data_IF_077229282619
#
_entry.id   IF_077229282619
#
_cell.length_a   1.000
_cell.length_b   1.000
_cell.length_c   1.000
_cell.angle_alpha   90.00
_cell.angle_beta   90.00
_cell.angle_gamma   90.00
#
_symmetry.space_group_name_H-M   'P 1'
#
loop_
_entity.id
_entity.type
_entity.pdbx_description
1 polymer ?
#
# COMPACT_ATOMS: atom_id res chain seq x y z
N UNK A 1 4.12 -6.72 -3.84
CA UNK A 1 4.77 -8.23 -1.85
C UNK A 1 3.16 -7.80 -1.39
N UNK A 2 2.62 -8.50 -1.20
CA UNK A 2 1.93 -8.19 0.25
C UNK A 2 3.12 -8.32 1.30
N UNK A 3 3.34 -7.15 2.23
CA UNK A 3 4.47 -7.30 3.28
C UNK A 3 4.35 -8.27 4.23
N UNK A 4 5.05 -9.30 4.13
CA UNK A 4 4.68 -10.83 5.31
C UNK A 4 4.66 -11.68 4.64
N UNK A 5 4.29 -11.28 3.12
CA UNK A 5 3.95 -13.38 2.20
C UNK A 5 5.42 -13.39 1.67
N UNK A 6 6.04 -14.38 1.66
CA UNK A 6 7.28 -15.43 0.46
C UNK A 6 5.56 -14.69 -0.54
N UNK A 7 6.16 -13.79 -1.77
CA UNK A 7 5.17 -13.95 -2.80
C UNK A 7 4.35 -15.40 -3.38
N UNK A 8 2.81 -15.04 -3.40
CA UNK A 8 1.65 -16.01 -3.11
C UNK A 8 2.55 -17.40 -3.00
N UNK A 9 3.04 -17.94 -2.21
CA UNK A 9 3.45 -19.23 -2.10
C UNK A 9 2.46 -20.82 -3.00
N UNK A 10 3.19 -21.04 -4.34
CA UNK A 10 2.40 -21.70 -5.02
C UNK A 10 1.71 -22.82 -4.25
N UNK A 11 1.66 -22.99 -2.71
CA UNK A 11 0.61 -24.07 -2.20
C UNK A 11 -0.34 -23.10 -1.26
N UNK A 12 -0.42 -22.12 -1.47
CA UNK A 12 -1.55 -20.90 -0.83
C UNK A 12 -2.27 -20.76 -2.32
N UNK A 13 -2.11 -20.48 -3.16
CA UNK A 13 -2.53 -20.39 -4.66
C UNK A 13 -2.92 -21.83 -5.49
N UNK A 14 -2.68 -22.64 -4.92
CA UNK A 14 -2.61 -24.07 -4.83
C UNK A 14 -4.47 -24.22 -4.14
N UNK A 15 -3.98 -23.87 -2.69
CA UNK A 15 -5.19 -23.74 -1.67
C UNK A 15 -7.07 -23.23 -2.12
N UNK A 16 -6.43 -22.21 -2.79
CA UNK A 16 -7.75 -21.06 -3.70
C UNK A 16 -8.10 -21.99 -4.45
N UNK A 17 -7.17 -22.24 -5.50
CA UNK A 17 -7.52 -23.23 -6.81
C UNK A 17 -8.81 -24.50 -6.01
N UNK A 18 -8.02 -25.12 -5.57
CA UNK A 18 -8.73 -26.07 -5.04
C UNK A 18 -10.40 -26.13 -4.82
N UNK A 19 -10.62 -24.77 -3.68
CA UNK A 19 -12.29 -24.15 -3.36
C UNK A 19 -12.90 -24.28 -4.89
N UNK A 20 -12.29 -23.62 -5.89
CA UNK A 20 -12.93 -23.14 -7.11
C UNK A 20 -13.27 -24.87 -7.87
N UNK A 21 -12.11 -25.49 -7.53
CA UNK A 21 -12.40 -26.82 -8.61
C UNK A 21 -13.67 -27.50 -7.69
N UNK A 22 -13.47 -27.45 -6.51
CA UNK A 22 -14.84 -27.88 -5.61
C UNK A 22 -15.92 -27.50 -5.68
N UNK A 23 -16.45 -26.21 -6.69
CA UNK A 23 -17.58 -25.66 -6.39
C UNK A 23 -17.87 -25.77 -7.80
N UNK A 24 -16.68 -25.99 -9.17
CA UNK A 24 -16.37 -26.82 -10.65
C UNK A 24 -17.32 -27.62 -10.51
N UNK A 25 -17.48 -29.04 -9.30
CA UNK A 25 -17.54 -30.43 -9.27
C UNK A 25 -18.85 -29.88 -9.55
N UNK A 26 -19.84 -29.30 -8.91
CA UNK A 26 -21.06 -28.93 -8.55
C UNK A 26 -22.23 -29.11 -9.98
N UNK A 27 -23.03 -29.82 -10.86
CA UNK A 27 -23.60 -29.73 -11.89
C UNK A 27 -24.31 -28.23 -11.88
N UNK A 28 -24.74 -27.41 -11.28
CA UNK A 28 -25.30 -26.03 -11.47
C UNK A 28 -24.74 -24.76 -11.31
N UNK A 29 -23.11 -25.00 -10.92
CA UNK A 29 -22.25 -24.16 -11.28
C UNK A 29 -21.23 -24.56 -12.05
N UNK A 30 -21.04 -25.63 -12.68
CA UNK A 30 -19.77 -26.45 -13.64
C UNK A 30 -19.75 -25.95 -14.79
N UNK A 31 -21.14 -25.12 -15.80
CA UNK A 31 -21.41 -24.35 -16.82
C UNK A 31 -20.31 -23.52 -16.52
N UNK A 32 -20.57 -22.42 -15.55
CA UNK A 32 -20.39 -21.25 -15.08
C UNK A 32 -18.68 -20.92 -14.93
N UNK A 33 -17.48 -21.63 -14.06
CA UNK A 33 -16.92 -21.73 -13.68
C UNK A 33 -15.61 -22.05 -14.78
N UNK A 34 -16.02 -23.13 -15.72
CA UNK A 34 -15.64 -23.47 -16.70
C UNK A 34 -15.58 -22.92 -17.60
N UNK A 35 -16.28 -21.26 -17.93
CA UNK A 35 -16.11 -19.96 -18.91
C UNK A 35 -15.03 -19.31 -18.84
N UNK A 36 -14.77 -19.28 -17.12
CA UNK A 36 -13.24 -18.71 -17.13
C UNK A 36 -12.45 -19.40 -16.95
N UNK A 37 -11.33 -19.19 -17.47
CA UNK A 37 -9.57 -19.26 -16.94
C UNK A 37 -9.07 -18.82 -15.58
N UNK A 38 -9.22 -19.32 -14.45
CA UNK A 38 -8.39 -18.97 -13.23
C UNK A 38 -6.93 -19.21 -12.86
N UNK A 39 -6.60 -20.25 -13.24
CA UNK A 39 -4.91 -20.51 -12.81
C UNK A 39 -4.24 -19.42 -12.86
N UNK A 40 -4.25 -18.42 -14.21
CA UNK A 40 -3.35 -17.54 -14.28
C UNK A 40 -3.52 -16.59 -13.83
N UNK A 41 -4.51 -16.32 -12.80
CA UNK A 41 -5.28 -14.80 -12.00
C UNK A 41 -4.48 -14.71 -10.61
N UNK A 42 -4.59 -13.66 -10.58
CA UNK A 42 -4.06 -13.58 -8.91
C UNK A 42 -5.60 -13.63 -8.31
N UNK A 43 -5.23 -14.12 -6.91
CA UNK A 43 -6.48 -14.14 -6.00
C UNK A 43 -7.25 -12.98 -6.22
N UNK A 44 -6.59 -11.53 -5.79
CA UNK A 44 -7.81 -10.81 -6.25
C UNK A 44 -8.54 -10.84 -7.33
N UNK A 45 -8.07 -11.05 -8.75
CA UNK A 45 -8.57 -10.54 -9.96
C UNK A 45 -9.64 -12.01 -10.02
N UNK A 46 -9.31 -12.88 -9.03
CA UNK A 46 -10.10 -14.12 -8.91
C UNK A 46 -11.65 -13.71 -8.30
N UNK A 47 -11.77 -12.81 -7.27
CA UNK A 47 -12.47 -12.58 -6.36
C UNK A 47 -12.87 -11.77 -6.98
N UNK A 48 -12.48 -10.72 -7.98
CA UNK A 48 -13.21 -9.58 -8.78
C UNK A 48 -14.38 -10.74 -9.60
N UNK A 49 -13.83 -11.93 -10.89
CA UNK A 49 -14.29 -12.12 -11.40
C UNK A 49 -15.56 -13.33 -10.96
N UNK A 50 -15.43 -13.63 -9.49
CA UNK A 50 -16.18 -14.02 -8.55
C UNK A 50 -17.68 -13.43 -8.24
N UNK A 51 -17.09 -11.75 -7.77
CA UNK A 51 -18.33 -10.96 -7.34
C UNK A 51 -18.77 -10.30 -9.06
N UNK A 52 -18.47 -10.53 -10.36
CA UNK A 52 -19.09 -10.06 -11.48
C UNK A 52 -19.83 -11.12 -11.72
N UNK A 53 -19.81 -12.41 -11.58
CA UNK A 53 -20.56 -13.71 -11.46
C UNK A 53 -22.30 -13.29 -10.66
N UNK A 54 -21.59 -13.15 -9.46
CA UNK A 54 -22.49 -13.20 -8.20
C UNK A 54 -23.67 -12.02 -8.99
N UNK A 55 -22.90 -10.65 -9.29
CA UNK A 55 -23.79 -9.54 -9.62
C UNK A 55 -24.50 -9.48 -11.06
N UNK A 56 -24.33 -10.16 -12.14
CA UNK A 56 -24.20 -10.80 -13.14
C UNK A 56 -26.01 -11.53 -13.00
N UNK A 57 -25.94 -12.56 -11.81
CA UNK A 57 -26.71 -13.63 -11.54
C UNK A 57 -27.34 -13.07 -10.93
N UNK A 58 -27.72 -12.07 -9.65
CA UNK A 58 -28.43 -11.59 -8.80
C UNK A 58 -29.59 -10.72 -9.57
N UNK A 59 -28.77 -9.36 -10.71
CA UNK A 59 -29.12 -8.62 -11.41
C UNK A 59 -30.12 -9.03 -12.35
N UNK A 60 -29.03 -9.46 -13.05
CA UNK A 60 -29.62 -9.87 -14.72
C UNK A 60 -30.80 -11.28 -14.83
N UNK A 61 -29.98 -12.21 -14.18
CA UNK A 61 -30.99 -13.96 -14.24
C UNK A 61 -31.66 -13.63 -13.14
N UNK A 62 -32.02 -13.26 -12.03
CA UNK A 62 -33.00 -13.80 -10.46
C UNK A 62 -32.91 -14.70 -10.20
N UNK A 63 -32.18 -15.40 -10.28
CA UNK A 63 -31.78 -16.84 -9.81
C UNK A 63 -31.21 -17.11 -9.03
N UNK A 64 -32.16 -17.11 -7.57
CA UNK A 64 -31.78 -16.79 -6.04
C UNK A 64 -30.83 -18.11 -5.72
N UNK A 65 -31.32 -19.48 -5.94
CA UNK A 65 -30.41 -20.24 -5.71
C UNK A 65 -29.13 -20.32 -6.24
N UNK A 66 -28.67 -20.06 -7.43
CA UNK A 66 -27.00 -19.80 -8.14
C UNK A 66 -26.76 -18.66 -7.39
N UNK A 67 -27.24 -17.44 -7.12
CA UNK A 67 -26.56 -16.11 -5.98
C UNK A 67 -26.37 -16.62 -4.66
N UNK A 68 -26.71 -17.27 -4.07
CA UNK A 68 -26.81 -18.03 -2.71
C UNK A 68 -25.71 -19.16 -2.96
N UNK A 69 -25.17 -19.86 -3.72
CA UNK A 69 -24.35 -20.70 -4.14
C UNK A 69 -22.84 -19.95 -4.29
N UNK A 70 -23.46 -18.79 -5.00
CA UNK A 70 -21.90 -17.99 -5.62
C UNK A 70 -21.70 -17.15 -4.14
N UNK A 71 -22.38 -16.65 -3.55
CA UNK A 71 -22.01 -15.82 -2.26
C UNK A 71 -21.47 -16.53 -1.12
N UNK A 72 -21.47 -17.91 -1.25
CA UNK A 72 -21.14 -18.74 -0.20
C UNK A 72 -19.84 -19.33 -0.73
N UNK A 73 -19.52 -19.20 -2.23
CA UNK A 73 -18.57 -19.66 -2.61
C UNK A 73 -17.21 -18.10 -2.42
N UNK A 74 -17.69 -17.10 -2.19
CA UNK A 74 -17.08 -16.06 -2.20
C UNK A 74 -16.68 -15.83 -0.62
N UNK A 75 -17.61 -16.17 0.23
CA UNK A 75 -17.13 -16.44 1.75
C UNK A 75 -16.33 -17.18 1.74
N UNK A 76 -16.22 -18.28 1.52
CA UNK A 76 -14.97 -19.63 1.45
C UNK A 76 -14.12 -18.93 0.92
N UNK A 77 -14.00 -18.34 -0.54
CA UNK A 77 -13.16 -18.09 -0.82
C UNK A 77 -12.23 -16.74 0.09
N UNK A 78 -13.28 -15.60 0.42
CA UNK A 78 -12.42 -14.90 1.17
C UNK A 78 -11.74 -15.24 2.23
N UNK A 79 -12.23 -15.98 3.16
CA UNK A 79 -12.10 -16.83 4.49
C UNK A 79 -10.28 -17.32 4.44
N UNK A 80 -10.12 -18.42 2.93
CA UNK A 80 -9.18 -18.72 2.84
C UNK A 80 -7.74 -17.81 1.97
N UNK A 81 -8.42 -16.81 1.71
CA UNK A 81 -7.49 -15.48 0.86
C UNK A 81 -7.06 -14.35 2.21
N UNK A 82 -8.19 -14.27 3.46
CA UNK A 82 -7.29 -13.99 4.41
C UNK A 82 -6.71 -14.69 4.93
N UNK A 83 -6.70 -15.79 5.13
CA UNK A 83 -5.88 -16.71 6.19
C UNK A 83 -4.69 -16.56 5.67
N UNK A 84 -4.54 -17.00 4.75
CA UNK A 84 -2.81 -17.05 4.09
C UNK A 84 -2.43 -16.24 3.57
N UNK A 85 -2.94 -15.13 3.03
CA UNK A 85 -2.50 -13.92 2.67
C UNK A 85 -2.45 -12.54 3.79
N UNK A 86 -3.01 -12.58 4.48
CA UNK A 86 -2.76 -11.61 5.33
C UNK A 86 -3.36 -11.49 7.41
N UNK A 87 -3.37 -13.20 7.55
CA UNK A 87 -3.59 -13.33 8.55
C UNK A 87 -2.03 -13.89 9.31
N UNK A 88 -1.35 -14.23 8.34
CA UNK A 88 -0.10 -14.61 8.84
C UNK A 88 1.22 -13.56 9.21
N UNK A 89 0.59 -12.77 9.01
CA UNK A 89 1.50 -11.60 9.41
C UNK A 89 2.02 -11.42 11.00
N UNK A 90 2.95 -11.04 11.15
CA UNK A 90 3.38 -11.09 12.78
C UNK A 90 3.93 -9.53 12.77
N UNK A 91 2.43 -8.59 14.15
CA UNK A 91 2.55 -7.58 14.30
C UNK A 91 3.87 -6.77 15.83
N UNK A 92 4.24 -8.11 16.10
CA UNK A 92 5.22 -8.24 17.37
C UNK A 92 6.53 -6.97 17.39
N UNK A 93 7.07 -7.33 15.72
CA UNK A 93 8.46 -6.83 16.06
C UNK A 93 8.50 -6.29 14.14
N UNK A 94 7.79 -5.00 14.02
CA UNK A 94 7.73 -4.68 12.68
C UNK A 94 8.90 -3.68 12.74
N UNK A 95 10.14 -4.32 12.95
CA UNK A 95 11.35 -3.42 13.07
C UNK A 95 11.98 -2.67 11.62
N UNK A 96 11.92 -3.31 10.39
CA UNK A 96 11.70 -3.20 8.91
C UNK A 96 11.08 -1.46 8.70
N UNK A 97 9.38 -1.87 9.36
CA UNK A 97 8.43 -0.73 9.36
C UNK A 97 9.09 0.65 10.35
N UNK A 98 9.11 0.12 11.07
CA UNK A 98 9.76 0.89 12.67
C UNK A 98 11.02 2.29 11.69
N UNK A 99 12.08 1.10 11.34
CA UNK A 99 13.11 2.01 10.53
C UNK A 99 12.55 2.96 9.42
N UNK A 100 11.91 2.59 8.76
CA UNK A 100 11.32 3.00 7.44
C UNK A 100 10.55 4.69 7.96
N UNK A 101 9.56 4.51 8.96
CA UNK A 101 8.76 5.16 9.55
C UNK A 101 9.99 6.24 10.43
N UNK A 102 10.64 5.75 10.94
CA UNK A 102 12.02 7.23 11.94
C UNK A 102 12.70 7.72 10.26
N UNK A 103 12.92 6.94 9.28
CA UNK A 103 13.42 7.48 7.75
C UNK A 103 13.28 8.80 7.63
N UNK A 104 11.94 8.48 7.30
CA UNK A 104 11.16 9.55 6.81
C UNK A 104 10.40 10.31 7.61
N UNK A 105 10.05 10.64 8.96
CA UNK A 105 10.05 11.96 9.64
C UNK A 105 11.30 12.36 10.26
N UNK A 106 12.54 11.42 9.92
CA UNK A 106 13.23 12.43 9.94
C UNK A 106 13.89 13.44 8.67
N UNK A 107 13.45 13.30 7.88
CA UNK A 107 13.76 14.48 6.65
C UNK A 107 13.17 15.96 7.03
N UNK A 108 14.12 17.05 7.01
CA UNK A 108 13.93 17.92 7.91
C UNK A 108 13.36 18.91 6.68
N UNK A 109 12.89 18.72 5.57
CA UNK A 109 12.40 19.59 4.82
C UNK A 109 10.66 19.31 4.25
N UNK A 110 10.52 18.17 4.88
CA UNK A 110 9.45 17.60 4.28
C UNK A 110 8.61 17.73 5.70
N UNK A 111 7.67 18.48 5.86
CA UNK A 111 6.25 17.69 7.19
C UNK A 111 5.51 17.06 7.17
N UNK A 112 5.24 16.80 5.80
CA UNK A 112 4.33 16.02 5.58
C UNK A 112 4.51 14.86 4.36
N UNK A 113 4.34 13.42 4.76
CA UNK A 113 4.89 12.41 3.94
C UNK A 113 3.57 11.59 3.55
N UNK A 114 3.39 11.48 2.62
CA UNK A 114 2.42 10.03 2.29
C UNK A 114 2.54 9.60 1.80
N UNK A 115 2.54 8.34 2.10
CA UNK A 115 2.22 6.66 1.89
C UNK A 115 1.07 6.04 1.13
N UNK A 116 1.64 5.65 0.05
CA UNK A 116 0.62 5.35 -0.50
C UNK A 116 0.47 3.38 -0.89
N UNK A 117 -0.14 2.90 -0.29
CA UNK A 117 -0.25 1.11 -0.14
C UNK A 117 -1.39 0.40 -0.47
N UNK A 118 -1.24 -0.81 -1.22
CA UNK A 118 -1.97 -1.76 -1.77
C UNK A 118 -2.39 -2.92 -0.78
N UNK A 119 -1.36 -2.74 0.28
CA UNK A 119 -1.52 -3.97 1.24
C UNK A 119 -2.76 -3.66 2.37
N UNK A 120 -3.49 -4.53 2.06
CA UNK A 120 -4.67 -4.21 3.45
C UNK A 120 -4.14 -4.22 4.79
N UNK A 121 -3.08 -4.90 5.27
CA UNK A 121 -2.48 -5.19 6.79
C UNK A 121 -2.41 -4.04 7.64
N UNK A 122 -2.29 -3.44 8.86
CA UNK A 122 -2.06 -2.35 9.82
C UNK A 122 -0.32 -2.40 10.00
N UNK A 123 0.36 -2.89 9.30
CA UNK A 123 1.71 -3.10 10.25
C UNK A 123 2.03 -1.72 9.98
N UNK A 124 1.53 -0.75 9.52
CA UNK A 124 2.25 0.59 9.19
C UNK A 124 1.79 1.51 10.00
N UNK A 125 0.38 1.44 10.54
CA UNK A 125 -0.16 1.53 11.57
C UNK A 125 0.24 1.20 12.62
N UNK A 126 0.51 -0.19 12.87
CA UNK A 126 1.15 -0.50 14.19
C UNK A 126 2.45 0.13 14.84
N UNK A 127 3.45 -0.22 13.69
CA UNK A 127 4.70 0.74 13.59
C UNK A 127 4.62 2.11 14.07
N UNK A 128 3.80 2.67 13.38
CA UNK A 128 3.87 4.31 13.85
C UNK A 128 3.02 4.34 15.45
N UNK A 129 2.31 3.66 15.64
CA UNK A 129 1.76 3.72 17.11
C UNK A 129 2.56 3.41 18.32
N UNK A 130 3.92 2.21 18.04
CA UNK A 130 4.99 1.92 18.45
C UNK A 130 5.43 2.76 18.99
N UNK A 131 5.57 3.84 18.15
CA UNK A 131 7.14 5.09 17.44
C UNK A 131 6.26 6.36 18.13
N UNK A 132 5.20 6.03 18.27
CA UNK A 132 4.76 7.67 18.65
C UNK A 132 3.81 8.61 17.72
N UNK A 133 4.40 7.68 16.08
CA UNK A 133 4.46 8.92 15.12
C UNK A 133 2.74 9.04 14.88
N UNK A 134 2.31 10.56 14.45
CA UNK A 134 1.17 10.69 13.69
C UNK A 134 0.62 10.07 12.64
N UNK A 135 -0.38 9.45 12.56
CA UNK A 135 -0.65 9.15 11.28
C UNK A 135 -2.06 9.37 10.87
N UNK A 136 -2.33 10.13 9.86
CA UNK A 136 -3.42 10.38 9.05
C UNK A 136 -4.06 9.56 8.02
N UNK A 137 -4.71 8.82 8.19
CA UNK A 137 -5.25 7.37 7.16
C UNK A 137 -7.12 8.20 6.96
N UNK A 138 -7.31 9.21 6.88
CA UNK A 138 -8.05 10.19 6.11
C UNK A 138 -9.81 9.96 7.27
N UNK A 139 -9.58 8.92 8.79
CA UNK A 139 -10.66 8.40 9.10
C UNK A 139 -10.15 9.85 10.48
N UNK A 140 -11.63 10.19 10.85
CA UNK A 140 -11.89 10.76 11.90
C UNK A 140 -13.13 10.54 13.31
N UNK A 141 -12.70 10.85 14.00
CA UNK A 141 -14.01 10.71 15.31
C UNK A 141 -13.12 9.64 16.66
N UNK A 142 -13.91 9.85 17.52
CA UNK A 142 -13.54 8.78 18.46
C UNK A 142 -14.36 7.42 18.88
N UNK A 143 -15.23 7.47 18.92
CA UNK A 143 -16.19 5.95 19.36
C UNK A 143 -16.15 5.28 18.09
N UNK A 144 -17.06 6.27 16.71
CA UNK A 144 -16.66 6.14 15.96
C UNK A 144 -15.94 6.96 14.64
N UNK A 145 -14.64 5.92 14.38
CA UNK A 145 -14.03 6.67 13.22
C UNK A 145 -14.54 6.48 11.86
N UNK A 146 -14.80 8.05 11.71
CA UNK A 146 -15.81 8.02 10.28
C UNK A 146 -14.63 8.56 8.91
N UNK A 147 -15.04 8.01 8.14
CA UNK A 147 -13.60 8.08 6.73
C UNK A 147 -14.41 9.80 6.25
N UNK A 148 -13.30 10.49 6.00
CA UNK A 148 -13.76 12.06 5.29
C UNK A 148 -12.82 12.31 4.66
N UNK A 149 -12.27 12.01 3.24
CA UNK A 149 -11.07 12.29 2.68
C UNK A 149 -10.39 13.70 2.69
N UNK A 150 -11.63 14.56 2.97
CA UNK A 150 -10.93 15.67 3.36
C UNK A 150 -10.01 16.22 4.42
N UNK A 151 -9.63 15.05 5.46
CA UNK A 151 -8.91 14.99 6.13
C UNK A 151 -7.46 14.76 5.93
N UNK A 152 -7.00 14.62 4.80
CA UNK A 152 -5.66 14.51 4.69
C UNK A 152 -4.88 15.39 3.91
N UNK A 153 -6.19 16.89 3.90
CA UNK A 153 -5.73 18.08 3.43
C UNK A 153 -5.64 18.69 5.27
N UNK A 154 -6.39 18.02 6.07
CA UNK A 154 -5.33 19.32 7.77
C UNK A 154 -4.46 18.56 8.02
N UNK A 155 -3.49 19.91 8.27
CA UNK A 155 -2.36 20.31 9.06
C UNK A 155 -2.26 20.27 10.08
N UNK A 156 -1.69 19.92 11.31
CA UNK A 156 -1.75 20.37 12.75
C UNK A 156 -0.28 21.29 13.21
N UNK A 157 -0.23 22.07 13.94
CA UNK A 157 0.32 22.98 14.27
C UNK A 157 0.94 22.83 16.05
N UNK A 158 1.96 22.82 16.32
CA UNK A 158 2.64 22.87 17.37
C UNK A 158 2.80 24.01 18.00
N UNK A 159 2.29 24.73 18.85
CA UNK A 159 2.45 25.89 19.62
C UNK A 159 3.59 25.71 20.17
N UNK A 160 5.20 26.61 19.96
CA UNK A 160 6.23 26.53 20.93
C UNK A 160 5.72 27.20 22.02
N UNK A 161 6.73 26.84 23.21
CA UNK A 161 6.54 28.17 24.64
C UNK A 161 7.18 29.31 24.52
N UNK A 162 7.52 29.62 22.77
CA UNK A 162 8.40 31.23 21.95
C UNK A 162 6.15 31.82 21.72
N UNK A 163 5.31 31.32 21.41
CA UNK A 163 4.11 31.38 20.52
C UNK A 163 4.49 31.14 19.31
N UNK A 164 5.55 30.24 18.80
CA UNK A 164 5.75 29.88 17.70
C UNK A 164 4.89 29.11 16.73
N UNK A 165 4.65 28.89 15.76
CA UNK A 165 3.48 27.94 15.35
C UNK A 165 4.32 27.02 14.31
N UNK A 166 4.50 25.81 14.70
CA UNK A 166 5.85 24.59 14.03
C UNK A 166 4.42 23.87 13.37
N UNK A 167 4.76 23.63 12.02
CA UNK A 167 3.58 22.35 11.74
C UNK A 167 4.40 21.25 11.95
N UNK A 168 3.39 20.02 13.25
CA UNK A 168 3.38 19.00 13.30
C UNK A 168 4.23 17.85 12.01
N UNK A 169 4.87 17.37 12.23
CA UNK A 169 5.40 16.51 11.46
C UNK A 169 4.23 14.77 10.84
N UNK A 170 4.04 14.81 10.05
CA UNK A 170 2.49 13.69 10.16
C UNK A 170 3.33 12.97 8.81
N UNK A 171 2.13 11.80 9.00
CA UNK A 171 2.25 10.67 7.67
C UNK A 171 0.96 10.88 7.13
N UNK A 172 1.00 10.91 6.56
CA UNK A 172 -0.85 10.16 5.21
C UNK A 172 -0.35 9.20 5.25
N UNK A 173 -1.32 8.06 5.51
CA UNK A 173 -1.61 6.82 5.32
C UNK A 173 -2.79 6.62 4.26
N UNK A 174 -2.51 6.18 3.06
CA UNK A 174 -3.83 6.21 1.54
C UNK A 174 -3.34 4.76 1.42
N UNK A 175 -4.71 4.37 1.71
CA UNK A 175 -5.01 2.88 1.39
C UNK A 175 -5.48 2.35 0.05
N UNK A 176 -5.15 2.34 -1.32
CA UNK A 176 -6.01 2.47 -2.44
C UNK A 176 -6.74 1.30 -2.82
N UNK A 177 -6.15 0.03 -2.03
CA UNK A 177 -7.34 -0.90 -2.21
C UNK A 177 -8.18 -1.56 -0.59
N UNK A 178 -7.80 -0.23 -0.14
CA UNK A 178 -8.92 -0.18 1.46
C UNK A 178 -7.68 -1.40 2.80
N UNK A 179 -8.39 -1.50 3.58
CA UNK A 179 -7.72 -2.21 4.80
C UNK A 179 -8.40 -2.85 5.54
N UNK A 180 -8.02 -3.72 6.22
CA UNK A 180 -8.49 -4.79 7.56
C UNK A 180 -9.54 -4.12 8.31
N UNK A 181 -8.52 -2.88 8.60
CA UNK A 181 -9.21 -2.30 9.88
C UNK A 181 -10.93 -1.49 8.62
N UNK A 182 -10.84 -1.89 7.83
CA UNK A 182 -12.55 -0.97 7.35
C UNK A 182 -13.58 -1.20 7.48
N UNK A 183 -14.61 -1.57 7.38
CA UNK A 183 -16.30 -2.18 7.82
C UNK A 183 -16.95 -0.65 7.22
N UNK A 184 -18.07 -1.63 6.53
CA UNK A 184 -19.01 -0.67 5.50
C UNK A 184 -20.52 -0.89 6.89
N UNK A 185 -20.59 0.82 7.15
CA UNK A 185 -21.72 0.68 7.68
C UNK A 185 -23.02 1.94 6.75
N UNK A 186 -24.16 1.17 6.84
CA UNK A 186 -24.85 2.02 6.10
C UNK A 186 -25.98 3.00 6.79
N UNK A 187 -25.28 3.58 8.03
CA UNK A 187 -25.74 4.46 8.90
C UNK A 187 -24.62 5.56 8.67
N UNK A 188 -23.73 5.47 7.98
CA UNK A 188 -22.94 6.49 8.27
C UNK A 188 -22.41 7.15 7.12
N UNK A 189 -23.53 8.31 6.79
CA UNK A 189 -23.05 9.17 5.52
C UNK A 189 -21.85 10.09 5.40
N UNK A 190 -21.44 10.50 4.35
CA UNK A 190 -22.13 10.16 2.95
C UNK A 190 -21.22 8.69 2.53
N UNK A 191 -20.29 8.22 3.03
CA UNK A 191 -19.23 7.64 2.28
C UNK A 191 -19.25 5.98 3.17
N UNK A 192 -20.36 5.66 4.24
CA UNK A 192 -20.71 4.73 4.46
C UNK A 192 -20.16 3.59 5.29
N UNK A 193 -18.39 3.95 5.71
CA UNK A 193 -17.50 3.42 5.99
C UNK A 193 -17.13 4.07 7.39
N UNK A 194 -16.88 3.22 8.32
CA UNK A 194 -15.66 3.69 9.56
C UNK A 194 -14.57 2.44 9.75
N UNK A 195 -14.09 2.85 10.53
CA UNK A 195 -12.56 2.69 11.27
C UNK A 195 -13.35 1.45 12.43
N UNK A 196 -12.76 0.52 12.35
CA UNK A 196 -12.95 -0.56 13.64
C UNK A 196 -11.48 -0.76 13.90
N UNK A 197 -11.20 -1.01 15.57
CA UNK A 197 -9.82 -1.08 16.07
C UNK A 197 -10.01 -2.51 15.94
N UNK A 198 -8.58 -3.18 15.22
CA UNK A 198 -8.41 -4.52 15.38
C UNK A 198 -7.51 -4.72 16.58
N UNK A 199 -8.41 -6.03 17.42
CA UNK A 199 -7.80 -6.42 18.59
C UNK A 199 -6.72 -7.51 17.77
N UNK A 200 -5.27 -7.42 18.50
CA UNK A 200 -3.90 -8.21 18.44
C UNK A 200 -4.17 -9.46 19.51
N UNK A 201 -4.64 -10.78 19.46
CA UNK A 201 -3.83 -11.88 20.19
C UNK A 201 -2.13 -11.77 20.62
N UNK A 202 -1.98 -11.50 21.44
CA UNK A 202 -0.94 -11.24 22.28
C UNK A 202 -0.67 -12.74 23.01
N UNK A 203 -0.47 -13.54 22.24
CA UNK A 203 -0.23 -14.55 23.15
C UNK A 203 1.53 -14.97 23.42
N UNK A 204 1.33 -15.64 24.67
CA UNK A 204 3.37 -15.14 25.20
C UNK A 204 3.96 -16.28 23.86
N UNK A 205 3.11 -16.95 23.12
CA UNK A 205 4.04 -17.44 21.81
C UNK A 205 4.48 -16.21 20.84
N UNK A 206 5.64 -16.31 20.62
CA UNK A 206 6.56 -15.08 19.67
C UNK A 206 5.77 -14.42 18.74
N UNK A 207 4.33 -14.53 18.23
CA UNK A 207 3.75 -13.99 16.98
C UNK A 207 2.39 -13.50 17.27
N UNK A 208 2.53 -12.05 17.46
CA UNK A 208 1.03 -11.25 17.95
C UNK A 208 0.65 -11.12 16.42
N UNK A 209 -0.71 -12.10 16.26
CA UNK A 209 -1.61 -12.05 15.40
C UNK A 209 -3.37 -11.15 15.20
N UNK A 210 -3.94 -10.95 14.48
CA UNK A 210 -4.89 -10.38 14.27
C UNK A 210 -5.82 -11.49 14.62
N UNK A 211 -6.72 -10.54 16.14
CA UNK A 211 -7.90 -11.76 16.67
C UNK A 211 -9.08 -11.60 15.51
N UNK A 212 -9.29 -12.11 14.83
CA UNK A 212 -10.08 -11.64 13.46
C UNK A 212 -11.46 -12.54 13.72
N UNK A 213 -12.55 -11.99 14.14
CA UNK A 213 -14.05 -12.53 14.92
C UNK A 213 -15.33 -12.13 13.73
N UNK A 214 -15.29 -10.99 13.25
CA UNK A 214 -16.03 -10.59 12.21
C UNK A 214 -15.58 -10.67 10.69
N UNK A 215 -15.08 -11.24 10.13
CA UNK A 215 -14.95 -11.86 8.87
C UNK A 215 -15.94 -11.04 7.78
N UNK A 216 -16.85 -11.27 8.25
CA UNK A 216 -18.01 -10.36 7.07
C UNK A 216 -18.05 -9.62 6.31
N UNK A 217 -17.25 -8.36 7.49
CA UNK A 217 -17.60 -7.02 7.11
C UNK A 217 -16.09 -6.12 6.59
N UNK A 218 -15.76 -7.29 6.51
CA UNK A 218 -14.20 -6.27 5.78
C UNK A 218 -14.29 -6.15 4.45
N UNK A 219 -13.84 -4.72 3.98
CA UNK A 219 -13.99 -4.58 2.92
C UNK A 219 -12.82 -4.92 2.16
N UNK A 220 -12.01 -5.88 1.89
CA UNK A 220 -11.46 -6.43 0.81
C UNK A 220 -11.69 -6.39 -1.05
N UNK A 221 -10.85 -5.35 -1.56
CA UNK A 221 -11.16 -4.83 -2.51
C UNK A 221 -10.49 -6.84 -3.69
N UNK A 222 -11.52 -6.83 -4.34
CA UNK A 222 -11.20 -7.44 -5.43
C UNK A 222 -10.49 -6.55 -7.07
N UNK A 223 -9.81 -6.84 -7.07
CA UNK A 223 -9.03 -5.76 -8.46
C UNK A 223 -9.53 -6.28 -9.73
N UNK A 224 -10.50 -5.62 -10.44
CA UNK A 224 -10.69 -5.73 -12.02
C UNK A 224 -12.28 -5.28 -12.47
N UNK A 225 -13.09 -5.15 -11.60
CA UNK A 225 -14.74 -4.35 -12.08
C UNK A 225 -14.06 -3.06 -12.49
N UNK A 226 -13.33 -2.33 -13.25
CA UNK A 226 -12.70 -1.03 -13.57
C UNK A 226 -13.44 -0.36 -14.77
N UNK A 227 -14.59 -0.46 -14.71
CA UNK A 227 -15.73 1.00 -15.22
C UNK A 227 -16.30 1.79 -14.92
N UNK A 228 -17.00 0.70 -13.74
CA UNK A 228 -18.08 1.02 -13.01
C UNK A 228 -17.86 1.82 -11.17
N UNK A 229 -16.47 1.46 -11.17
CA UNK A 229 -16.34 0.99 -9.63
C UNK A 229 -15.37 2.00 -9.46
N UNK A 230 -14.37 2.95 -10.29
CA UNK A 230 -13.57 3.96 -10.03
C UNK A 230 -14.70 5.44 -9.70
N UNK A 231 -15.54 5.32 -9.59
CA UNK A 231 -17.10 5.90 -9.42
C UNK A 231 -17.37 5.60 -8.23
N UNK A 232 -16.85 4.60 -7.19
CA UNK A 232 -17.49 4.34 -5.83
C UNK A 232 -16.90 4.35 -4.86
N UNK A 233 -16.76 5.05 -3.71
CA UNK A 233 -16.50 5.53 -3.15
C UNK A 233 -16.36 4.81 -1.96
N UNK A 234 -15.12 4.35 -1.41
CA UNK A 234 -13.96 5.79 -1.18
C UNK A 234 -13.26 5.81 -1.74
N UNK A 235 -12.97 4.98 -2.28
CA UNK A 235 -11.83 4.53 -3.42
C UNK A 235 -11.65 5.51 -4.34
N UNK A 236 -12.31 5.80 -5.49
CA UNK A 236 -12.48 7.25 -5.98
C UNK A 236 -11.33 8.04 -5.62
N UNK A 237 -11.91 8.18 -3.81
CA UNK A 237 -11.82 8.96 -3.08
C UNK A 237 -9.78 9.51 -2.80
N UNK A 238 -9.15 8.03 -3.30
CA UNK A 238 -8.22 7.39 -2.59
C UNK A 238 -7.01 7.95 -3.79
N UNK A 239 -7.50 6.96 -5.03
CA UNK A 239 -7.40 7.42 -6.19
C UNK A 239 -7.20 9.00 -6.40
N UNK A 240 -8.08 9.92 -6.05
CA UNK A 240 -7.84 11.37 -6.76
C UNK A 240 -6.62 11.67 -5.55
N UNK A 241 -6.73 11.50 -4.12
CA UNK A 241 -5.86 11.77 -3.28
C UNK A 241 -4.28 11.48 -3.76
N UNK A 242 -4.29 9.99 -4.33
CA UNK A 242 -3.15 9.75 -5.22
C UNK A 242 -2.64 10.76 -6.70
N UNK A 243 -3.46 10.89 -7.27
CA UNK A 243 -3.22 11.48 -8.46
C UNK A 243 -3.19 13.18 -7.92
N UNK A 244 -3.74 13.72 -7.15
CA UNK A 244 -3.45 15.28 -6.80
C UNK A 244 -1.70 15.33 -6.03
N UNK A 245 -1.43 14.64 -5.46
CA UNK A 245 -0.26 14.23 -5.02
C UNK A 245 0.81 14.26 -5.84
N UNK A 246 0.89 13.42 -6.81
CA UNK A 246 1.97 13.04 -7.68
C UNK A 246 2.26 14.19 -8.61
N UNK A 247 0.65 15.09 -8.53
CA UNK A 247 0.47 16.19 -9.83
C UNK A 247 1.09 17.33 -9.07
N UNK A 248 1.49 17.20 -7.79
CA UNK A 248 1.78 18.47 -7.39
C UNK A 248 3.68 18.83 -7.63
N UNK A 249 4.18 20.09 -7.98
CA UNK A 249 5.42 20.60 -7.76
C UNK A 249 6.65 20.34 -6.95
N UNK A 250 7.53 19.77 -7.62
CA UNK A 250 8.61 19.14 -6.83
C UNK A 250 8.24 17.97 -5.97
N UNK A 251 7.25 17.35 -6.29
CA UNK A 251 7.36 15.41 -5.66
C UNK A 251 8.19 14.73 -6.44
N UNK A 252 8.72 14.33 -5.53
CA UNK A 252 9.06 12.61 -5.68
C UNK A 252 8.67 11.36 -5.28
N UNK A 253 8.21 10.47 -6.35
CA UNK A 253 7.69 9.57 -5.76
C UNK A 253 8.33 8.04 -5.90
N UNK A 254 8.67 7.43 -4.82
CA UNK A 254 9.02 6.39 -4.32
C UNK A 254 8.30 5.09 -4.64
N UNK A 255 8.86 4.24 -4.89
CA UNK A 255 8.34 2.98 -5.58
C UNK A 255 8.96 1.77 -5.35
N UNK A 256 8.13 0.88 -4.30
CA UNK A 256 8.81 -0.17 -3.98
C UNK A 256 8.29 -1.22 -3.43
N UNK A 257 8.35 -2.85 -3.63
CA UNK A 257 7.28 -3.79 -3.69
C UNK A 257 6.00 -4.00 -4.38
N UNK A 258 5.88 -3.09 -5.54
CA UNK A 258 4.78 -3.32 -6.85
C UNK A 258 5.06 -3.96 -7.76
N UNK A 259 3.99 -4.63 -8.30
CA UNK A 259 4.32 -5.54 -9.19
C UNK A 259 3.77 -5.08 -10.86
N UNK A 260 3.26 -3.29 -10.83
CA UNK A 260 2.49 -3.35 -11.81
C UNK A 260 1.47 -3.86 -12.39
N UNK A 261 0.52 -4.68 -11.77
CA UNK A 261 -0.50 -5.41 -11.97
C UNK A 261 -1.54 -4.62 -12.23
N UNK A 262 -2.23 -3.37 -11.62
CA UNK A 262 -3.05 -2.76 -11.68
C UNK A 262 -2.73 -0.84 -12.54
N UNK A 263 -3.43 -1.73 -13.55
CA UNK A 263 -3.49 -0.53 -14.66
C UNK A 263 -4.01 1.01 -14.70
N UNK A 264 -4.72 0.95 -13.89
CA UNK A 264 -5.04 2.41 -13.25
C UNK A 264 -3.88 3.25 -12.55
N UNK A 265 -3.16 2.61 -11.36
CA UNK A 265 -2.21 3.21 -10.70
C UNK A 265 -1.00 3.62 -11.97
N UNK A 266 -0.94 2.68 -12.43
CA UNK A 266 0.13 2.61 -13.88
C UNK A 266 -0.33 4.30 -14.73
N UNK A 267 -1.31 3.76 -14.90
CA UNK A 267 -1.99 5.56 -15.78
C UNK A 267 -1.96 6.53 -15.37
N UNK A 268 -1.79 6.51 -13.92
CA UNK A 268 -1.90 7.62 -13.07
C UNK A 268 -0.40 7.93 -13.40
N UNK A 269 0.78 6.58 -12.57
CA UNK A 269 2.21 7.31 -12.70
C UNK A 269 2.64 7.85 -14.26
N UNK A 270 1.84 7.01 -15.50
CA UNK A 270 2.30 7.03 -16.65
C UNK A 270 1.99 8.94 -16.82
N UNK A 271 0.57 9.39 -16.40
CA UNK A 271 0.36 10.59 -16.82
C UNK A 271 1.16 11.67 -15.76
N UNK A 272 1.54 11.48 -14.82
CA UNK A 272 2.17 12.10 -13.70
C UNK A 272 3.67 12.49 -14.82
N UNK A 273 4.03 11.94 -15.67
CA UNK A 273 5.36 12.07 -16.31
C UNK A 273 5.00 13.54 -16.82
N UNK A 274 3.67 13.78 -17.85
CA UNK A 274 3.63 15.39 -17.70
C UNK A 274 4.24 16.47 -16.86
N UNK A 275 4.24 16.40 -15.53
CA UNK A 275 4.63 16.87 -15.11
C UNK A 275 6.25 16.91 -14.76
N UNK A 276 6.58 18.34 -15.70
CA UNK A 276 8.15 18.31 -15.94
C UNK A 276 8.74 17.95 -14.23
N UNK A 277 8.08 18.40 -13.38
CA UNK A 277 8.95 18.66 -11.68
C UNK A 277 8.89 17.46 -11.12
N UNK A 278 8.16 16.53 -11.89
CA UNK A 278 8.33 15.00 -10.94
C UNK A 278 9.66 14.26 -11.02
N UNK A 279 9.96 13.82 -10.15
CA UNK A 279 10.82 12.56 -10.07
C UNK A 279 10.31 11.13 -9.42
N UNK A 280 10.73 10.37 -10.70
CA UNK A 280 10.28 8.87 -9.90
C UNK A 280 11.56 8.11 -9.83
N UNK A 281 11.51 7.77 -8.57
CA UNK A 281 12.48 6.15 -7.89
C UNK A 281 11.99 5.13 -7.95
N UNK A 282 12.50 4.10 -8.73
CA UNK A 282 11.47 2.96 -8.82
C UNK A 282 12.68 1.46 -8.47
N UNK A 283 12.36 0.93 -7.34
CA UNK A 283 13.34 -0.54 -6.92
C UNK A 283 12.06 -1.71 -7.66
N UNK A 284 13.02 -2.29 -8.19
CA UNK A 284 12.50 -3.67 -9.13
C UNK A 284 13.29 -4.80 -8.66
N UNK A 285 12.40 -5.75 -7.50
CA UNK A 285 13.07 -6.78 -7.40
C UNK A 285 13.63 -8.24 -8.68
N UNK A 286 13.25 -8.03 -9.31
CA UNK A 286 13.23 -9.04 -10.65
C UNK A 286 14.79 -8.01 -11.71
N UNK A 287 15.45 -8.95 -12.06
CA UNK A 287 16.30 -8.22 -13.36
C UNK A 287 15.54 -7.64 -14.21
N UNK A 288 16.47 -6.93 -14.51
CA UNK A 288 15.91 -6.29 -15.82
C UNK A 288 15.49 -6.89 -17.30
N UNK A 289 15.56 -8.09 -17.49
CA UNK A 289 15.53 -8.83 -18.81
C UNK A 289 14.05 -9.42 -18.55
N UNK A 290 14.14 -10.28 -17.21
CA UNK A 290 12.56 -10.08 -16.49
C UNK A 290 11.50 -9.15 -16.51
N UNK A 291 11.98 -7.79 -16.30
CA UNK A 291 11.27 -6.46 -16.32
C UNK A 291 10.12 -6.36 -16.98
N UNK A 292 11.34 -6.28 -18.46
CA UNK A 292 10.96 -6.34 -19.78
C UNK A 292 10.07 -7.12 -20.48
N UNK A 293 9.79 -8.74 -19.99
CA UNK A 293 8.59 -8.90 -20.13
C UNK A 293 7.20 -8.63 -19.87
N UNK A 294 6.77 -7.50 -18.93
CA UNK A 294 5.47 -6.87 -18.34
C UNK A 294 6.13 -5.50 -19.86
N UNK A 295 4.53 -5.48 -20.72
CA UNK A 295 5.02 -4.24 -21.72
C UNK A 295 4.63 -3.05 -21.22
N UNK A 296 4.50 -3.00 -19.90
CA UNK A 296 4.17 -1.64 -18.82
C UNK A 296 5.61 -0.91 -18.61
N UNK A 297 6.23 -1.90 -17.78
CA UNK A 297 7.56 -1.84 -17.22
C UNK A 297 8.37 -1.36 -19.04
N UNK A 298 8.78 -2.36 -19.68
CA UNK A 298 9.32 -1.70 -20.90
C UNK A 298 9.01 -0.52 -21.52
N UNK A 299 7.80 -0.24 -21.02
CA UNK A 299 7.96 1.19 -21.93
C UNK A 299 8.41 2.45 -21.09
N UNK A 300 7.97 1.91 -19.66
CA UNK A 300 8.96 2.81 -18.62
C UNK A 300 10.38 2.92 -18.62
N UNK A 301 10.66 1.98 -18.60
CA UNK A 301 12.56 1.72 -18.66
C UNK A 301 12.84 2.20 -20.24
N UNK A 302 12.59 2.08 -21.17
CA UNK A 302 12.77 2.27 -22.20
C UNK A 302 12.74 4.31 -22.21
N UNK A 303 11.94 4.60 -21.42
CA UNK A 303 11.95 6.21 -21.58
C UNK A 303 12.93 6.54 -20.33
N UNK A 304 13.13 5.54 -19.27
CA UNK A 304 14.48 6.33 -18.45
C UNK A 304 15.48 6.11 -18.96
N UNK A 305 16.33 5.83 -20.11
CA UNK A 305 17.14 5.99 -20.99
C UNK A 305 17.21 7.42 -21.04
N UNK A 306 16.51 8.11 -21.37
CA UNK A 306 16.33 9.46 -22.12
C UNK A 306 15.55 10.58 -20.91
N UNK A 307 15.20 10.15 -19.25
CA UNK A 307 14.27 10.83 -18.71
C UNK A 307 14.96 10.74 -17.68
N UNK A 308 15.67 11.87 -17.21
CA UNK A 308 16.77 11.70 -15.92
C UNK A 308 15.83 11.81 -14.53
N UNK A 309 14.71 12.37 -14.64
CA UNK A 309 13.72 12.02 -13.91
C UNK A 309 13.17 10.69 -13.26
N UNK A 310 14.07 9.56 -13.99
CA UNK A 310 13.21 8.48 -13.75
C UNK A 310 14.66 7.61 -13.35
N UNK A 311 14.32 7.29 -12.04
CA UNK A 311 15.66 6.09 -11.58
C UNK A 311 15.29 5.14 -11.53
N UNK A 312 15.94 4.03 -12.01
CA UNK A 312 15.32 2.51 -11.67
C UNK A 312 16.70 1.72 -10.96
N UNK A 313 16.30 1.10 -9.72
CA UNK A 313 16.93 0.08 -9.58
C UNK A 313 16.38 -1.33 -9.58
N UNK A 314 17.46 -1.93 -9.96
CA UNK A 314 17.05 -3.70 -10.21
C UNK A 314 17.51 -4.56 -9.75
N UNK A 315 17.30 -5.97 -9.46
CA UNK A 315 17.54 -7.09 -8.76
C UNK A 315 17.41 -6.78 -7.26
N UNK A 316 17.03 -8.18 -6.88
CA UNK A 316 17.10 -8.57 -5.23
C UNK A 316 18.05 -7.61 -4.42
N UNK A 317 18.86 -7.71 -4.48
CA UNK A 317 19.74 -7.01 -3.28
C UNK A 317 19.39 -5.12 -3.80
N UNK A 318 18.94 -4.86 -4.26
CA UNK A 318 19.08 -3.09 -4.40
C UNK A 318 17.38 -2.90 -3.86
N UNK A 319 16.44 -4.15 -4.40
CA UNK A 319 15.44 -4.11 -4.23
C UNK A 319 14.55 -4.71 -3.05
N UNK A 320 15.58 -5.49 -2.48
CA UNK A 320 14.84 -6.04 -1.03
C UNK A 320 14.49 -4.60 -0.26
N UNK A 321 12.97 -4.91 0.70
CA UNK A 321 12.94 -3.92 1.36
C UNK A 321 13.27 -3.80 2.58
N UNK A 322 14.45 -4.54 3.22
CA UNK A 322 15.34 -4.61 3.70
C UNK A 322 16.35 -3.62 3.43
N UNK A 323 17.09 -3.91 2.40
CA UNK A 323 17.84 -2.92 2.37
C UNK A 323 17.79 -1.80 1.69
N UNK A 324 16.33 -1.62 0.93
CA UNK A 324 15.82 -0.34 0.47
C UNK A 324 15.90 0.81 2.22
N UNK A 325 15.05 -0.35 2.96
CA UNK A 325 15.31 0.53 4.29
C UNK A 325 16.95 0.68 5.00
N UNK A 326 17.42 -0.16 4.97
CA UNK A 326 18.40 0.04 6.12
C UNK A 326 19.44 0.54 5.38
N UNK A 327 19.80 0.25 3.82
CA UNK A 327 20.87 1.04 3.26
C UNK A 327 20.84 2.19 2.14
N UNK A 328 19.92 1.88 1.43
CA UNK A 328 19.49 2.96 0.62
C UNK A 328 18.89 4.19 0.98
N UNK A 329 17.69 4.21 1.96
CA UNK A 329 17.21 5.40 2.30
C UNK A 329 17.95 6.43 3.20
N UNK A 330 18.32 7.78 2.90
CA UNK A 330 19.17 8.44 3.53
C UNK A 330 19.06 8.50 4.86
N UNK A 331 19.13 8.67 6.01
CA UNK A 331 19.15 9.37 7.73
C UNK A 331 19.92 10.77 6.73
N UNK A 332 18.73 11.84 7.45
CA UNK A 332 19.70 13.12 7.38
C UNK A 332 20.03 12.93 8.83
N UNK A 333 21.20 12.42 8.66
CA UNK A 333 22.47 12.46 10.12
C UNK A 333 22.60 13.62 10.54
N UNK A 334 22.23 14.30 11.58
CA UNK A 334 22.61 15.79 11.91
C UNK A 334 24.12 15.88 11.28
N UNK A 335 24.31 16.94 10.00
CA UNK A 335 25.56 17.15 10.11
C UNK A 335 25.82 18.09 11.47
N UNK A 336 26.58 17.04 12.46
CA UNK A 336 26.95 17.35 13.48
C UNK A 336 27.77 18.91 13.44
N UNK A 337 27.06 20.12 13.64
CA UNK A 337 27.58 21.38 13.29
C UNK A 337 29.34 21.28 13.89
N UNK A 338 29.28 21.00 15.21
CA UNK A 338 30.47 20.54 15.59
C UNK A 338 31.78 19.99 14.65
N UNK A 339 31.20 18.89 13.93
CA UNK A 339 31.84 18.05 12.84
C UNK A 339 32.28 18.82 11.79
N UNK A 340 31.17 20.05 11.52
CA UNK A 340 31.72 20.91 10.00
C UNK A 340 32.23 22.11 10.94
N UNK A 341 32.11 22.35 11.77
CA UNK A 341 32.96 23.31 12.49
C UNK A 341 34.65 22.67 12.47
N UNK A 342 34.57 22.11 12.91
CA UNK A 342 36.09 21.15 12.89
C UNK A 342 36.64 21.03 11.46
N UNK A 343 35.52 20.56 10.14
CA UNK A 343 36.40 20.42 9.14
C UNK A 343 36.48 21.51 9.10
N UNK A 344 36.47 22.89 9.49
CA UNK A 344 36.38 24.42 8.78
C UNK A 344 37.33 24.50 9.47
N UNK A 345 38.10 24.39 10.54
CA UNK A 345 39.09 24.58 11.56
C UNK A 345 40.50 24.21 10.91
N UNK A 346 40.03 22.90 10.33
CA UNK A 346 41.33 21.63 9.65
C UNK A 346 41.55 22.65 8.54
N UNK A 347 40.63 23.03 7.78
CA UNK A 347 40.87 23.54 6.59
C UNK A 347 41.55 25.30 6.87
N UNK A 348 41.28 25.65 7.53
CA UNK A 348 42.36 26.88 7.97
C UNK A 348 43.26 26.64 8.63
N UNK A 349 43.39 25.51 9.14
CA UNK A 349 44.84 25.11 9.73
C UNK A 349 45.50 24.66 8.53
N UNK A 350 45.08 23.64 7.76
CA UNK A 350 46.01 23.83 6.06
C UNK A 350 46.04 24.46 5.37
N UNK A 351 45.44 25.88 5.26
CA UNK A 351 45.83 26.75 4.44
C UNK A 351 47.00 27.91 5.51
N UNK A 352 46.56 28.05 6.84
CA UNK A 352 47.90 28.56 7.33
C UNK A 352 49.18 28.26 7.57
N UNK A 353 49.29 26.65 7.44
CA UNK A 353 50.37 25.35 7.14
C UNK A 353 50.76 25.61 5.57
N UNK A 354 50.12 26.43 4.72
CA UNK A 354 50.51 26.60 3.28
C UNK A 354 50.95 24.74 2.61
N UNK A 355 49.56 23.87 3.11
CA UNK A 355 49.64 22.66 2.39
C UNK A 355 48.57 23.10 1.70
N UNK A 356 48.72 23.92 0.24
CA UNK A 356 48.21 23.86 -0.99
C UNK A 356 48.29 22.41 -1.39
N UNK A 357 47.43 22.04 -1.94
CA UNK A 357 47.07 20.74 -3.06
C UNK A 357 46.61 21.39 -4.02
#
# INVERSE_FOLDING_TARGET
MYTGSKGINDTAKKDLLDIIEKYKSKKELQSLLKTVDFSDLSPEKVLDKLYQIDNFHTNILSKKVVSEKIKRLIKEYKEIFLKNYVLEINYKNPYLHEELLLKLVSIKKQNHINIFTLNYDILIEVSAEKLGIPINNGFQGFQIRKFNPANFNYKNYVETSNGDKKIEKSINLIKLHGSLSWEKDESVLPYNIIEKQLELNKTDNENWKLNYNNKEKIIIYPVQTKKSYTLDLPYSEMFRQFNDVINKTNSTLFIMGYSFSDEHINDIIENSLSNPFINIVLFLYSNQEECIKNEYLKKLITRAYIDSRLTIFFGDTLSDFENIVSDILPIEAEKNPYREVIRQLEELVRIKNGDEE
#
